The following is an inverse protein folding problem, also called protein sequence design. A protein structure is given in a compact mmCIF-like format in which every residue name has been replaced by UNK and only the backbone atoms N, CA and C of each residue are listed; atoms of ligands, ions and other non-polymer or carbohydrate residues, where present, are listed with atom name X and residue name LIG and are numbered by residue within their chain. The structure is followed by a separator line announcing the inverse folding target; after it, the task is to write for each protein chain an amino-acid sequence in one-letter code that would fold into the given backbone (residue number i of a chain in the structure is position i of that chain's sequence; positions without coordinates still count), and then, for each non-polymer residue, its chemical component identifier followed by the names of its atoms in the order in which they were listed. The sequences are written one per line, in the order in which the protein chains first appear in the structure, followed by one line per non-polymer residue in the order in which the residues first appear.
data_IF_661806697582
#
_entry.id   IF_661806697582
#
_cell.length_a   1.000
_cell.length_b   1.000
_cell.length_c   1.000
_cell.angle_alpha   90.00
_cell.angle_beta   90.00
_cell.angle_gamma   90.00
#
_symmetry.space_group_name_H-M   'P 1'
#
loop_
_entity.id
_entity.type
_entity.pdbx_description
1 polymer ?
#
# COMPACT_ATOMS: atom_id res chain seq x y z
N UNK A 1 -1.74 35.62 11.19
CA UNK A 1 -1.14 34.69 10.37
C UNK A 1 -1.21 33.49 11.08
N UNK A 2 -2.33 32.47 10.41
CA UNK A 2 -2.54 31.47 10.47
C UNK A 2 -2.28 30.23 10.12
N UNK A 3 -2.09 29.29 10.55
CA UNK A 3 -1.61 27.97 9.87
C UNK A 3 -3.04 27.28 9.43
N UNK A 4 -2.53 26.66 8.14
CA UNK A 4 -3.78 25.54 8.02
C UNK A 4 -3.63 24.36 8.34
N UNK A 5 -4.89 24.07 8.79
CA UNK A 5 -5.43 22.94 9.46
C UNK A 5 -6.27 22.33 8.62
N UNK A 6 -6.27 20.79 7.82
CA UNK A 6 -7.33 20.56 6.60
C UNK A 6 -8.21 20.14 8.23
N UNK A 7 -9.48 19.88 7.71
CA UNK A 7 -10.61 19.38 8.55
C UNK A 7 -11.22 18.34 7.58
N UNK A 8 -12.08 17.21 8.08
CA UNK A 8 -12.92 16.62 7.23
C UNK A 8 -13.77 16.71 6.30
N UNK A 9 -13.85 18.57 5.94
CA UNK A 9 -15.00 18.88 5.05
C UNK A 9 -14.17 19.54 4.42
N UNK A 10 -12.88 20.17 4.51
CA UNK A 10 -11.87 20.88 3.58
C UNK A 10 -11.05 19.87 2.65
N UNK A 11 -10.63 18.56 3.22
CA UNK A 11 -9.92 17.80 2.49
C UNK A 11 -10.54 17.28 1.25
N UNK A 12 -9.32 17.28 0.50
CA UNK A 12 -9.99 16.39 -1.27
C UNK A 12 -9.31 15.45 -0.99
N UNK A 13 -9.67 13.94 -1.82
CA UNK A 13 -9.23 13.04 -1.49
C UNK A 13 -9.13 12.23 -3.13
N UNK A 14 -8.41 12.11 -4.02
CA UNK A 14 -8.49 11.82 -5.56
C UNK A 14 -8.30 10.51 -5.20
N UNK A 15 -8.53 10.00 -6.33
CA UNK A 15 -8.32 8.05 -6.77
C UNK A 15 -6.90 8.03 -7.57
N UNK A 16 -6.14 7.43 -7.50
CA UNK A 16 -4.68 7.00 -8.21
C UNK A 16 -4.37 5.63 -8.63
N UNK A 17 -4.71 5.55 -9.96
CA UNK A 17 -3.92 4.24 -10.30
C UNK A 17 -2.52 3.60 -10.34
N UNK A 18 -1.75 2.70 -9.65
CA UNK A 18 -0.36 2.52 -10.24
C UNK A 18 0.04 0.71 -10.51
N UNK A 19 0.38 1.26 -11.34
CA UNK A 19 1.14 -0.04 -12.33
C UNK A 19 2.53 -0.84 -11.75
N UNK A 20 2.22 -1.46 -10.90
CA UNK A 20 3.64 -3.03 -10.16
C UNK A 20 4.06 -3.31 -10.88
N UNK A 21 3.87 -3.45 -12.12
CA UNK A 21 4.62 -4.60 -13.01
C UNK A 21 6.17 -3.62 -13.76
N UNK A 22 7.17 -4.64 -12.81
CA UNK A 22 8.77 -4.73 -12.49
C UNK A 22 8.99 -3.46 -11.59
N UNK A 23 8.44 -2.99 -10.84
CA UNK A 23 8.48 -2.05 -9.92
C UNK A 23 9.36 -2.80 -8.71
N UNK A 24 10.45 -2.21 -7.86
CA UNK A 24 10.90 -3.13 -6.97
C UNK A 24 9.52 -3.14 -5.60
N UNK A 25 9.58 -3.98 -5.09
CA UNK A 25 8.35 -4.19 -4.17
C UNK A 25 8.63 -3.12 -2.95
N UNK A 26 9.79 -2.57 -2.59
CA UNK A 26 10.13 -1.54 -1.03
C UNK A 26 9.99 -0.45 -1.41
N UNK A 27 10.54 0.10 -2.62
CA UNK A 27 10.48 1.30 -2.98
C UNK A 27 8.75 1.91 -3.53
N UNK A 28 7.82 0.79 -4.01
CA UNK A 28 6.98 1.16 -4.43
C UNK A 28 6.33 1.37 -3.39
N UNK A 29 6.07 0.54 -2.49
CA UNK A 29 5.27 0.51 -1.15
C UNK A 29 6.23 1.67 -0.12
N UNK A 30 7.03 2.29 -0.66
CA UNK A 30 7.64 3.66 0.59
C UNK A 30 6.78 4.39 -0.14
N UNK A 31 6.49 4.91 -1.38
CA UNK A 31 5.56 6.44 -2.27
C UNK A 31 4.33 5.42 -2.27
N UNK A 32 3.83 4.68 -2.21
CA UNK A 32 2.39 4.36 -1.81
C UNK A 32 1.90 4.46 -0.67
N UNK A 33 3.25 4.69 0.59
CA UNK A 33 2.61 4.83 1.45
C UNK A 33 2.81 6.01 2.46
N UNK A 34 3.38 7.01 1.16
CA UNK A 34 3.93 8.67 1.10
C UNK A 34 2.40 9.20 0.89
N UNK A 35 1.50 8.86 -0.22
CA UNK A 35 0.23 8.94 -0.76
C UNK A 35 -0.68 8.91 -0.20
N UNK A 36 -0.90 7.35 0.51
CA UNK A 36 -1.77 7.66 1.71
C UNK A 36 -1.68 8.12 3.24
N UNK A 37 -0.51 8.56 3.28
CA UNK A 37 -0.94 9.45 4.28
C UNK A 37 -1.10 10.58 4.00
N UNK A 38 -0.86 11.27 2.79
CA UNK A 38 -0.74 12.42 2.44
C UNK A 38 0.64 13.50 2.55
N UNK A 39 1.40 13.21 2.63
CA UNK A 39 3.04 13.87 2.76
C UNK A 39 2.96 14.75 1.81
N UNK A 40 2.71 14.27 0.86
CA UNK A 40 3.10 14.67 -1.20
C UNK A 40 2.20 16.17 -1.15
N UNK A 41 1.36 16.33 -0.11
CA UNK A 41 -0.11 17.24 -0.21
C UNK A 41 0.76 18.65 0.67
N UNK A 42 0.96 19.69 -0.12
CA UNK A 42 1.09 20.76 1.01
C UNK A 42 -0.04 20.92 2.39
N UNK A 43 -1.14 20.84 2.09
CA UNK A 43 -2.17 20.69 3.18
C UNK A 43 -2.41 19.91 4.32
N UNK A 44 -0.77 18.31 4.40
CA UNK A 44 -0.73 17.56 5.47
C UNK A 44 -0.89 17.99 6.75
N UNK A 45 -1.53 17.72 6.96
CA UNK A 45 -1.61 17.47 8.91
C UNK A 45 -2.08 15.91 9.49
N UNK A 46 -1.26 16.29 10.23
CA UNK A 46 -1.12 14.93 10.96
C UNK A 46 -2.20 14.26 11.47
N UNK A 47 -2.86 14.84 12.45
CA UNK A 47 -3.67 14.08 13.05
C UNK A 47 -4.93 13.94 11.78
N UNK A 48 -5.01 14.04 11.08
CA UNK A 48 -6.31 13.96 9.80
C UNK A 48 -5.78 12.99 8.16
N UNK A 49 -6.57 12.25 7.71
CA UNK A 49 -6.27 11.81 6.85
C UNK A 49 -6.66 12.47 5.64
N UNK A 50 -5.77 13.09 4.99
CA UNK A 50 -5.62 13.89 4.09
C UNK A 50 -5.12 13.43 2.92
N UNK A 51 -4.45 12.39 2.92
CA UNK A 51 -4.29 11.06 1.34
C UNK A 51 -4.90 10.58 0.59
N UNK A 52 -4.55 10.40 -0.29
CA UNK A 52 -5.50 9.57 -1.71
C UNK A 52 -5.88 8.39 -1.49
N UNK A 53 -6.92 8.22 -1.90
CA UNK A 53 -7.28 6.77 -2.84
C UNK A 53 -6.32 6.09 -3.12
N UNK A 54 -5.56 4.98 -3.26
CA UNK A 54 -4.07 4.44 -4.28
C UNK A 54 -4.55 3.03 -4.48
N UNK A 55 -5.02 2.37 -5.98
CA UNK A 55 -5.34 0.89 -6.69
C UNK A 55 -3.96 1.43 -7.37
N UNK A 56 -3.76 -0.17 -6.63
CA UNK A 56 -2.76 -1.14 -7.60
C UNK A 56 -2.62 -2.13 -8.65
N UNK A 57 -2.40 -1.98 -9.65
CA UNK A 57 -2.89 -2.74 -10.58
C UNK A 57 -1.25 -3.81 -10.95
N UNK A 58 -1.24 -5.10 -11.32
CA UNK A 58 -0.52 -5.93 -11.91
C UNK A 58 0.31 -6.15 -10.68
N UNK A 59 -0.09 -6.59 -9.48
CA UNK A 59 0.76 -6.89 -8.26
C UNK A 59 1.37 -8.45 -8.23
N UNK A 60 0.61 -9.16 -9.16
CA UNK A 60 1.59 -10.21 -9.73
C UNK A 60 2.85 -10.29 -9.98
N UNK A 61 3.17 -8.93 -10.87
CA UNK A 61 4.48 -8.94 -11.86
C UNK A 61 5.45 -8.16 -10.96
N UNK A 62 5.37 -7.78 -9.88
CA UNK A 62 6.17 -7.14 -8.98
C UNK A 62 7.80 -7.36 -8.82
N UNK A 63 8.48 -6.83 -8.85
CA UNK A 63 10.21 -7.15 -8.77
C UNK A 63 10.81 -7.15 -7.11
N UNK A 64 11.22 -8.25 -6.59
CA UNK A 64 12.09 -7.97 -6.13
C UNK A 64 13.59 -8.57 -6.60
N UNK A 65 14.54 -8.05 -5.21
CA UNK A 65 15.99 -8.09 -5.46
C UNK A 65 16.50 -9.13 -4.61
N UNK A 66 17.88 -9.91 -5.37
CA UNK A 66 18.27 -10.87 -4.46
C UNK A 66 17.97 -12.34 -3.99
N UNK A 67 17.73 -12.90 -3.57
CA UNK A 67 16.98 -14.63 -3.09
C UNK A 67 16.09 -14.22 -1.92
N UNK A 68 15.29 -13.11 -1.70
CA UNK A 68 14.23 -12.47 -1.07
C UNK A 68 13.14 -13.69 -1.24
N UNK A 69 13.14 -13.86 -2.63
CA UNK A 69 11.90 -14.83 -2.79
C UNK A 69 11.58 -16.38 -2.07
N UNK A 70 13.36 -17.19 -1.86
CA UNK A 70 13.07 -18.03 -0.97
C UNK A 70 13.56 -17.74 0.45
N UNK A 71 14.56 -16.68 0.91
CA UNK A 71 14.42 -17.00 2.25
C UNK A 71 14.09 -15.58 3.03
N UNK A 72 13.28 -14.69 2.22
CA UNK A 72 12.30 -14.00 2.62
C UNK A 72 11.08 -14.94 3.53
N UNK A 73 10.45 -14.88 4.90
CA UNK A 73 9.16 -15.85 5.22
C UNK A 73 8.41 -14.78 6.10
N UNK A 74 6.89 -15.29 5.78
CA UNK A 74 6.24 -14.15 6.65
C UNK A 74 5.75 -15.42 7.27
N UNK A 75 5.69 -15.02 8.58
CA UNK A 75 5.25 -15.63 10.05
C UNK A 75 4.02 -15.42 10.39
N UNK A 76 2.96 -16.60 10.93
CA UNK A 76 1.90 -16.37 11.76
C UNK A 76 1.68 -16.98 12.57
N UNK A 77 1.36 -16.58 13.67
CA UNK A 77 1.21 -17.57 14.72
C UNK A 77 -0.38 -18.36 15.46
N UNK A 78 -1.14 -19.12 15.52
CA UNK A 78 -2.26 -19.39 15.51
C UNK A 78 -2.84 -18.92 17.23
N UNK A 79 -1.79 -18.62 18.05
CA UNK A 79 -2.01 -18.57 19.37
C UNK A 79 -2.21 -20.14 20.37
N UNK A 80 -1.87 -20.92 19.42
CA UNK A 80 -1.86 -22.32 20.27
C UNK A 80 -0.31 -22.89 20.65
N UNK A 81 0.26 -23.95 21.12
CA UNK A 81 1.25 -24.15 21.46
C UNK A 81 2.02 -24.99 19.84
N UNK A 82 3.29 -24.49 19.76
CA UNK A 82 3.80 -25.18 18.20
C UNK A 82 2.78 -24.39 17.00
N UNK A 83 2.08 -23.70 16.94
CA UNK A 83 1.31 -22.98 16.05
C UNK A 83 1.81 -21.95 15.40
N UNK A 84 3.16 -21.77 15.18
CA UNK A 84 3.87 -21.12 14.37
C UNK A 84 3.93 -21.58 12.63
N UNK A 85 3.38 -20.73 11.72
CA UNK A 85 3.68 -21.20 10.16
C UNK A 85 4.38 -20.06 9.80
N UNK A 86 5.11 -20.59 8.55
CA UNK A 86 5.60 -19.04 7.71
C UNK A 86 5.27 -19.53 6.41
N UNK A 87 5.64 -18.99 5.42
CA UNK A 87 5.55 -19.03 4.16
C UNK A 87 6.91 -18.18 3.58
N UNK A 88 7.00 -18.46 2.34
CA UNK A 88 8.36 -18.00 1.56
C UNK A 88 7.53 -16.73 1.05
N UNK A 89 8.29 -15.71 0.42
CA UNK A 89 8.00 -14.52 -0.23
C UNK A 89 7.33 -15.20 -1.63
N UNK A 90 8.48 -16.23 -2.20
CA UNK A 90 7.70 -17.07 -3.70
C UNK A 90 6.49 -17.49 -3.35
N UNK A 91 5.87 -18.08 -2.21
CA UNK A 91 4.75 -19.03 -2.30
C UNK A 91 3.75 -17.87 -1.95
N UNK A 92 3.77 -16.53 -1.55
CA UNK A 92 2.93 -15.81 -1.10
C UNK A 92 2.47 -14.71 -2.48
N UNK A 93 3.99 -14.59 -3.57
CA UNK A 93 3.06 -13.71 -4.78
C UNK A 93 2.74 -14.78 -5.24
N UNK A 94 2.87 -16.09 -5.41
CA UNK A 94 1.54 -17.40 -6.51
C UNK A 94 0.43 -17.23 -5.89
N UNK A 95 0.21 -16.93 -4.76
CA UNK A 95 -0.87 -17.43 -4.05
C UNK A 95 -1.72 -16.60 -3.64
N UNK A 96 -1.41 -15.05 -3.22
CA UNK A 96 -1.94 -13.79 -2.72
C UNK A 96 -0.93 -12.41 -2.67
N UNK A 97 -0.30 -12.62 -3.93
CA UNK A 97 0.43 -11.21 -4.58
C UNK A 97 -0.04 -9.30 -3.92
N UNK A 98 -1.63 -9.83 -3.92
CA UNK A 98 -1.78 -8.43 -3.24
C UNK A 98 -1.64 -8.32 -1.98
N UNK A 99 -1.37 -9.12 -0.95
CA UNK A 99 -0.80 -9.74 0.60
C UNK A 99 0.39 -9.37 0.92
N UNK A 100 1.23 -9.46 -0.14
CA UNK A 100 3.01 -8.89 -0.31
C UNK A 100 2.67 -7.41 -0.38
N UNK A 101 2.18 -6.63 -1.28
CA UNK A 101 2.07 -5.32 -1.22
C UNK A 101 1.24 -4.54 0.24
N UNK A 102 0.39 -5.42 0.49
CA UNK A 102 -0.61 -4.33 1.28
C UNK A 102 0.37 -4.88 2.68
N UNK A 103 1.03 -6.06 2.81
CA UNK A 103 2.16 -6.05 4.61
C UNK A 103 3.42 -5.34 4.13
N UNK A 104 4.23 -4.83 3.21
CA UNK A 104 5.22 -4.21 3.04
C UNK A 104 4.66 -2.23 3.02
N UNK A 105 3.37 -2.03 3.03
CA UNK A 105 2.88 -0.55 2.89
C UNK A 105 2.33 -0.49 4.53
N UNK A 106 1.43 -1.54 5.09
CA UNK A 106 1.57 -2.02 6.47
C UNK A 106 2.82 -1.69 7.30
N UNK A 107 3.52 -2.16 7.28
CA UNK A 107 4.75 -2.21 8.06
C UNK A 107 5.48 -0.25 7.63
N UNK A 108 4.75 -0.04 6.67
CA UNK A 108 5.55 1.61 6.41
C UNK A 108 4.61 2.45 6.88
N UNK A 109 3.23 2.61 7.35
CA UNK A 109 1.93 3.15 7.76
C UNK A 109 2.28 3.13 9.33
N UNK A 110 1.80 4.48 9.69
CA UNK A 110 1.49 4.24 11.80
C UNK A 110 0.71 3.28 12.00
N UNK A 111 1.29 2.28 13.19
CA UNK A 111 0.47 1.57 13.85
C UNK A 111 -0.87 1.71 14.52
N UNK A 112 -1.45 2.70 14.13
CA UNK A 112 -2.44 3.65 14.85
C UNK A 112 -4.26 3.68 14.55
N UNK A 113 -5.14 4.33 14.80
CA UNK A 113 -6.25 4.16 14.06
C UNK A 113 -6.32 4.77 12.94
N UNK A 114 -5.76 5.41 12.96
CA UNK A 114 -5.10 6.47 11.57
C UNK A 114 -4.38 5.68 10.50
N UNK A 115 -3.56 5.31 10.95
CA UNK A 115 -2.91 4.49 10.01
C UNK A 115 -3.55 3.73 9.52
N UNK A 116 -4.57 2.95 10.45
CA UNK A 116 -5.68 2.08 9.84
C UNK A 116 -6.53 2.11 8.55
N UNK A 117 -6.89 3.57 9.08
CA UNK A 117 -7.78 4.06 8.25
C UNK A 117 -7.18 4.10 6.68
N UNK A 118 -5.60 4.59 6.86
CA UNK A 118 -5.12 5.02 5.86
C UNK A 118 -4.78 3.80 4.97
N UNK A 119 -4.64 3.24 5.31
CA UNK A 119 -4.42 1.77 4.82
C UNK A 119 -5.36 1.51 3.97
N UNK A 120 -6.49 1.13 4.58
CA UNK A 120 -7.92 0.74 3.71
C UNK A 120 -8.58 1.68 2.51
N UNK A 121 -7.25 2.45 2.35
CA UNK A 121 -8.14 3.33 1.19
C UNK A 121 -7.11 2.63 0.19
N UNK A 122 -6.09 1.86 0.06
CA UNK A 122 -5.34 1.19 -0.21
C UNK A 122 -6.19 -0.34 -1.14
N UNK A 123 -6.28 -0.19 -2.49
CA UNK A 123 -6.70 -1.33 -3.49
C UNK A 123 -5.78 -2.11 -4.23
N UNK A 124 -5.96 -3.35 -3.70
CA UNK A 124 -4.88 -3.73 -4.41
C UNK A 124 -5.29 -4.70 -5.46
N UNK A 125 -5.06 -5.10 -6.62
CA UNK A 125 -5.56 -6.14 -7.75
C UNK A 125 -4.44 -6.54 -7.87
N UNK A 126 -3.82 -8.65 -8.54
CA UNK A 126 -3.04 -8.70 -8.88
C UNK A 126 -3.11 -8.71 -10.72
N UNK A 127 -4.22 -8.88 -11.41
CA UNK A 127 -4.41 -8.28 -12.86
C UNK A 127 -4.10 -7.07 -13.23
N UNK A 128 -4.35 -6.85 -14.60
CA UNK A 128 -4.43 -5.04 -14.78
C UNK A 128 -5.50 -4.68 -14.69
N UNK A 129 -6.90 -5.18 -14.47
CA UNK A 129 -8.48 -4.71 -14.53
C UNK A 129 -8.59 -4.36 -12.98
N UNK A 130 -9.02 -3.13 -12.66
CA UNK A 130 -9.39 -2.94 -11.60
C UNK A 130 -11.11 -2.45 -11.50
N UNK A 131 -11.88 -2.36 -10.61
CA UNK A 131 -13.54 -1.83 -10.31
C UNK A 131 -13.75 -0.78 -10.49
N UNK A 132 -12.71 0.08 -10.52
CA UNK A 132 -12.54 1.28 -10.06
C UNK A 132 -13.03 2.68 -11.33
N UNK A 133 -13.25 1.86 -12.66
CA UNK A 133 -13.64 2.73 -13.42
C UNK A 133 -14.49 4.27 -13.42
N UNK A 134 -15.57 3.74 -12.52
CA UNK A 134 -16.38 5.17 -11.91
C UNK A 134 -15.68 6.23 -11.36
N UNK A 135 -14.52 5.95 -10.20
CA UNK A 135 -13.72 6.81 -9.67
C UNK A 135 -13.20 7.88 -10.75
N UNK A 136 -12.63 6.98 -12.16
CA UNK A 136 -12.18 7.94 -12.53
C UNK A 136 -10.72 8.54 -12.42
N UNK A 137 -9.84 7.27 -11.75
CA UNK A 137 -8.32 7.23 -11.10
C UNK A 137 -7.61 7.80 -12.03
N UNK A 138 -6.87 8.65 -11.61
CA UNK A 138 -5.34 9.49 -12.36
C UNK A 138 -4.23 8.23 -12.31
N UNK A 139 -3.87 8.33 -13.21
CA UNK A 139 -2.39 7.51 -13.78
C UNK A 139 -1.39 7.84 -12.53
N UNK A 140 -0.46 7.14 -11.55
CA UNK A 140 0.62 8.13 -10.65
C UNK A 140 1.54 7.27 -11.03
N UNK A 141 2.76 7.77 -11.79
CA UNK A 141 4.11 7.04 -12.11
C UNK A 141 4.84 7.23 -10.77
N UNK A 142 5.19 5.75 -10.51
CA UNK A 142 6.13 5.20 -9.48
C UNK A 142 7.41 5.38 -10.09
N UNK A 143 8.40 5.88 -9.59
CA UNK A 143 10.22 5.77 -9.51
C UNK A 143 10.25 4.53 -8.85
N UNK A 144 10.35 3.43 -9.54
CA UNK A 144 11.09 1.84 -8.60
C UNK A 144 11.62 1.02 -9.04
#
# INVERSE_FOLDING_TARGET
MKTYVATPSTRERNWLVVDASGKTLGRLATQIAEVLRGKRKPEYTPHIDVGDFVVVVNAEKIAVTGNKREQKRYYRHSGYPGGLRSRTLGDMLERRPEEVIRLAVKGMLPRTRLGRAQLRKLKIYAGPEHPHAAQKPESLEVEA
#
